data_IF_137269422540
#
_entry.id   IF_137269422540
#
_cell.length_a   1.000
_cell.length_b   1.000
_cell.length_c   1.000
_cell.angle_alpha   90.00
_cell.angle_beta   90.00
_cell.angle_gamma   90.00
#
_symmetry.space_group_name_H-M   'P 1'
#
loop_
_entity.id
_entity.type
_entity.pdbx_description
1 polymer ?
#
# COMPACT_ATOMS: atom_id res chain seq x y z
N UNK A 1 -5.37 2.81 0.58
CA UNK A 1 -4.11 3.57 1.12
C UNK A 1 -4.38 5.13 0.22
N UNK A 2 -3.89 5.90 0.39
CA UNK A 2 -4.23 7.38 -0.20
C UNK A 2 -2.78 8.49 -0.29
N UNK A 3 -2.60 9.10 -1.39
CA UNK A 3 -2.17 10.44 -1.41
C UNK A 3 -2.91 11.54 -1.63
N UNK A 4 -2.06 12.75 -0.61
CA UNK A 4 -2.63 13.74 -0.25
C UNK A 4 -1.95 14.68 -0.63
N UNK A 5 -2.66 16.09 -1.43
CA UNK A 5 -1.86 17.52 -1.49
C UNK A 5 -1.32 18.04 -0.25
N UNK A 6 -0.11 18.51 -0.48
CA UNK A 6 0.19 18.59 0.93
C UNK A 6 -0.40 20.04 1.73
N UNK A 7 -0.39 20.91 0.79
CA UNK A 7 -1.01 22.41 0.75
C UNK A 7 -2.12 21.96 1.17
N UNK A 8 -2.96 21.29 0.70
CA UNK A 8 -4.65 21.62 0.70
C UNK A 8 -5.17 20.46 1.00
N UNK A 9 -4.37 19.10 1.52
CA UNK A 9 -5.37 17.95 2.36
C UNK A 9 -6.11 17.25 1.32
N UNK A 10 -5.95 17.78 -0.10
CA UNK A 10 -6.97 17.04 -1.05
C UNK A 10 -6.37 15.93 -1.21
N UNK A 11 -7.40 14.74 -1.54
CA UNK A 11 -6.36 13.48 -2.28
C UNK A 11 -6.39 13.33 -3.72
N UNK A 12 -5.29 13.44 -3.90
CA UNK A 12 -4.69 13.55 -5.21
C UNK A 12 -4.61 11.95 -5.48
N UNK A 13 -4.71 11.07 -5.23
CA UNK A 13 -4.44 9.35 -5.78
C UNK A 13 -4.87 8.43 -4.57
N UNK A 14 -5.42 7.43 -4.64
CA UNK A 14 -6.23 6.17 -4.08
C UNK A 14 -5.92 5.32 -4.58
N UNK A 15 -5.62 4.30 -3.83
CA UNK A 15 -5.81 2.65 -4.24
C UNK A 15 -6.73 1.76 -3.24
N UNK A 16 -7.98 1.44 -3.19
CA UNK A 16 -8.48 -0.04 -2.37
C UNK A 16 -7.00 -1.28 -2.02
N UNK A 17 -6.74 -1.10 -0.85
CA UNK A 17 -5.61 -2.09 -0.31
C UNK A 17 -6.30 -3.38 0.09
N UNK A 18 -8.06 -3.44 0.41
CA UNK A 18 -8.66 -4.06 0.61
C UNK A 18 -8.63 -5.56 -0.46
N UNK A 19 -8.58 -4.66 -1.58
CA UNK A 19 -8.71 -5.96 -2.38
C UNK A 19 -7.84 -7.31 -2.64
N UNK A 20 -8.18 -8.37 -3.18
CA UNK A 20 -7.58 -9.61 -3.01
C UNK A 20 -6.29 -9.11 -4.67
N UNK A 21 -4.70 -9.49 -4.67
CA UNK A 21 -4.12 -9.35 -5.61
C UNK A 21 -3.29 -10.67 -5.82
N UNK A 22 -3.08 -10.79 -7.20
CA UNK A 22 -1.65 -11.66 -7.39
C UNK A 22 -0.67 -11.25 -6.83
N UNK A 23 0.24 -11.75 -6.97
CA UNK A 23 1.82 -11.09 -6.56
C UNK A 23 2.58 -11.92 -7.06
N UNK A 24 3.19 -10.99 -7.57
CA UNK A 24 4.79 -11.52 -8.15
C UNK A 24 5.41 -12.31 -8.45
N UNK A 25 4.99 -13.45 -7.11
CA UNK A 25 5.64 -14.49 -6.82
C UNK A 25 4.66 -15.37 -6.93
N UNK A 26 3.18 -15.22 -7.92
CA UNK A 26 2.55 -16.21 -7.93
C UNK A 26 1.14 -16.14 -6.29
N UNK A 27 1.58 -16.04 -5.35
CA UNK A 27 0.84 -16.01 -4.51
C UNK A 27 -0.31 -15.28 -4.66
N UNK A 28 -1.87 -15.42 -4.05
CA UNK A 28 -3.00 -14.44 -3.91
C UNK A 28 -2.28 -13.72 -2.28
N UNK A 29 -2.92 -12.55 -2.51
CA UNK A 29 -2.75 -11.79 -0.98
C UNK A 29 -4.07 -10.88 -0.97
N UNK A 30 -4.26 -10.64 -0.11
CA UNK A 30 -5.01 -9.04 0.53
C UNK A 30 -4.69 -8.82 1.82
N UNK A 31 -5.21 -7.36 1.51
CA UNK A 31 -5.00 -6.52 2.26
C UNK A 31 -5.94 -6.50 3.86
N UNK A 32 -5.41 -5.84 4.39
CA UNK A 32 -5.95 -5.41 6.18
C UNK A 32 -5.98 -4.25 6.27
N UNK A 33 -6.70 -3.94 7.76
CA UNK A 33 -6.10 -2.87 8.91
C UNK A 33 -4.65 -2.84 8.70
N UNK A 34 -4.41 -0.69 8.51
CA UNK A 34 -3.09 -0.31 8.46
C UNK A 34 -2.95 0.65 9.44
N UNK A 35 -2.48 -0.37 10.40
CA UNK A 35 -2.22 0.64 12.16
C UNK A 35 -0.43 0.42 12.80
N UNK A 36 0.20 -0.27 11.35
CA UNK A 36 1.61 -0.38 12.03
C UNK A 36 2.28 0.47 11.12
N UNK A 37 3.08 0.46 10.88
CA UNK A 37 4.79 1.72 10.14
C UNK A 37 3.83 1.78 9.16
N UNK A 38 3.94 3.54 9.00
CA UNK A 38 3.81 3.97 7.57
C UNK A 38 4.36 3.94 6.19
N UNK A 39 4.09 4.22 5.09
CA UNK A 39 4.60 4.28 3.85
C UNK A 39 6.41 4.37 3.80
N UNK A 40 7.06 3.80 3.69
CA UNK A 40 8.71 3.91 3.24
C UNK A 40 8.72 4.11 1.66
N UNK A 41 9.39 5.27 1.59
CA UNK A 41 9.66 5.84 0.41
C UNK A 41 11.16 6.34 -0.33
N UNK A 42 11.77 5.59 -0.95
CA UNK A 42 12.99 5.72 -1.90
C UNK A 42 12.85 4.84 -3.46
N UNK A 43 14.10 6.17 -3.65
CA UNK A 43 13.98 5.86 -5.34
C UNK A 43 13.33 5.57 -6.22
N UNK A 44 11.90 6.59 -6.24
CA UNK A 44 11.08 6.70 -6.90
C UNK A 44 9.83 5.82 -5.99
N UNK A 45 9.90 4.81 -5.35
CA UNK A 45 9.00 3.88 -5.21
C UNK A 45 8.26 4.05 -3.74
N UNK A 46 7.49 3.94 -3.37
CA UNK A 46 6.45 3.63 -2.46
C UNK A 46 6.49 2.46 -1.89
N UNK A 47 6.73 2.45 -0.70
CA UNK A 47 6.35 0.84 0.00
C UNK A 47 5.36 0.29 1.10
N UNK A 48 3.96 -0.22 1.06
CA UNK A 48 3.15 -0.10 2.22
C UNK A 48 2.64 -1.27 2.29
N UNK A 49 2.80 -1.77 3.47
CA UNK A 49 2.31 -3.01 4.40
C UNK A 49 0.64 -2.38 4.34
N UNK A 50 0.00 -3.56 3.57
CA UNK A 50 -1.31 -3.64 4.01
C UNK A 50 -1.95 -5.19 4.93
N UNK A 51 -2.26 -5.13 6.49
CA UNK A 51 -2.43 -5.70 7.36
C UNK A 51 -1.82 -5.84 8.45
N UNK A 52 -2.23 -5.91 9.61
CA UNK A 52 -1.96 -5.56 11.00
C UNK A 52 -3.02 -6.62 11.51
N UNK A 53 -2.38 -7.54 12.03
CA UNK A 53 -2.76 -8.63 12.94
C UNK A 53 -2.95 -8.42 14.08
N UNK A 54 -1.92 -7.52 14.79
CA UNK A 54 -2.12 -7.21 16.15
C UNK A 54 -3.04 -6.57 16.71
N UNK A 55 -3.87 -6.55 17.81
CA UNK A 55 -4.90 -6.27 18.53
C UNK A 55 -6.33 -5.96 18.04
N UNK A 56 -6.30 -7.67 17.47
CA UNK A 56 -7.89 -7.72 16.25
C UNK A 56 -8.13 -6.64 15.87
N UNK A 57 -7.03 -6.34 14.68
CA UNK A 57 -6.93 -5.75 13.51
C UNK A 57 -7.44 -6.07 12.43
N UNK A 58 -8.32 -6.16 11.28
CA UNK A 58 -8.16 -6.68 10.70
C UNK A 58 -7.59 -7.24 9.56
N UNK A 59 -6.76 -8.95 9.57
CA UNK A 59 -5.50 -9.21 8.92
C UNK A 59 -5.55 -9.34 7.56
N UNK A 60 -4.30 -8.90 6.81
CA UNK A 60 -3.74 -8.77 5.70
C UNK A 60 -2.07 -9.35 5.59
N UNK A 61 -2.13 -9.79 4.14
CA UNK A 61 -0.19 -10.16 3.85
C UNK A 61 0.13 -9.98 2.85
N UNK A 62 -0.70 -8.40 2.94
CA UNK A 62 -0.42 -7.84 1.31
C UNK A 62 1.11 -6.73 1.90
N UNK A 63 1.90 -6.46 0.68
CA UNK A 63 3.12 -5.54 0.78
C UNK A 63 2.88 -5.34 -0.40
N UNK A 64 2.69 -3.79 -0.83
CA UNK A 64 2.86 -3.23 -2.67
C UNK A 64 3.73 -2.39 -2.30
N UNK A 65 3.74 -1.84 -3.42
CA UNK A 65 5.11 -1.25 -4.64
C UNK A 65 4.57 -0.62 -5.33
N UNK A 66 4.17 0.80 -5.14
CA UNK A 66 3.63 1.92 -5.86
C UNK A 66 5.17 2.47 -6.80
N UNK A 67 5.19 2.81 -8.12
CA UNK A 67 6.00 3.59 -9.12
C UNK A 67 5.50 4.55 -9.69
N UNK A 68 5.96 5.31 -10.40
CA UNK A 68 5.41 5.85 -11.77
C UNK A 68 5.23 5.43 -12.62
N UNK A 69 4.62 5.14 -13.72
CA UNK A 69 4.33 4.96 -14.99
C UNK A 69 5.35 5.11 -16.06
N UNK A 70 6.16 4.38 -16.31
CA UNK A 70 7.50 4.86 -16.85
C UNK A 70 9.06 5.20 -16.46
N UNK A 71 8.77 4.03 -15.13
CA UNK A 71 10.11 4.40 -13.91
C UNK A 71 11.10 2.91 -14.23
N UNK A 72 10.57 2.28 -14.37
CA UNK A 72 10.94 0.70 -14.98
C UNK A 72 11.98 1.57 -16.20
N UNK A 73 13.28 1.10 -16.26
CA UNK A 73 13.91 0.92 -17.04
C UNK A 73 14.57 -0.57 -17.37
#
# INVERSE_FOLDING_TARGET
FRAYDAATGRIVWSDDTLAERMTVTGARAHGGGMSGPGAAIGDGHIVVNSGYGLYFHMPGNLLQVYGVAGSGG
#
